data_IF_725379614626
#
_entry.id   IF_725379614626
#
_cell.length_a   1.000
_cell.length_b   1.000
_cell.length_c   1.000
_cell.angle_alpha   90.00
_cell.angle_beta   90.00
_cell.angle_gamma   90.00
#
_symmetry.space_group_name_H-M   'P 1'
#
loop_
_entity.id
_entity.type
_entity.pdbx_description
1 polymer ?
#
# COMPACT_ATOMS: atom_id res chain seq x y z
N UNK A 1 -14.57 -1.17 25.44
CA UNK A 1 -13.86 -1.66 24.42
C UNK A 1 -14.13 -1.32 23.09
N UNK A 2 -14.14 -0.90 22.00
CA UNK A 2 -14.28 -0.49 20.65
C UNK A 2 -13.87 -1.83 19.68
N UNK A 3 -15.50 -2.69 19.78
CA UNK A 3 -15.42 -3.65 18.99
C UNK A 3 -14.23 -3.65 17.56
N UNK A 4 -13.67 -4.90 16.83
CA UNK A 4 -12.78 -5.14 15.75
C UNK A 4 -13.81 -4.81 14.63
N UNK A 5 -15.10 -5.11 14.29
CA UNK A 5 -15.90 -4.59 13.57
C UNK A 5 -15.86 -2.90 13.02
N UNK A 6 -16.13 -2.30 14.09
CA UNK A 6 -16.30 -0.69 13.97
C UNK A 6 -14.90 -0.09 13.31
N UNK A 7 -13.98 -0.66 13.60
CA UNK A 7 -12.56 -0.39 13.09
C UNK A 7 -12.06 -0.57 12.04
N UNK A 8 -12.67 -1.66 11.65
CA UNK A 8 -12.23 -1.92 9.98
C UNK A 8 -12.96 -0.80 8.86
N UNK A 9 -13.88 -0.18 8.71
CA UNK A 9 -13.96 1.02 7.78
C UNK A 9 -12.56 1.96 7.93
N UNK A 10 -12.16 2.23 9.56
CA UNK A 10 -11.02 3.37 8.92
C UNK A 10 -9.69 2.54 8.79
N UNK A 11 -9.50 1.75 8.47
CA UNK A 11 -8.27 0.43 8.36
C UNK A 11 -8.10 0.85 6.93
N UNK A 12 -6.69 1.08 6.71
CA UNK A 12 -6.43 0.84 5.06
C UNK A 12 -6.39 -0.51 4.11
N UNK A 13 -5.96 -0.25 3.02
CA UNK A 13 -6.10 -1.74 2.06
C UNK A 13 -4.94 -2.56 2.95
N UNK A 14 -3.71 -2.39 3.08
CA UNK A 14 -2.56 -3.19 3.52
C UNK A 14 -3.08 -3.55 4.83
N UNK A 15 -3.47 -3.10 5.80
CA UNK A 15 -3.75 -3.70 7.35
C UNK A 15 -5.10 -4.69 6.91
N UNK A 16 -6.24 -3.68 5.79
CA UNK A 16 -7.26 -5.30 5.81
C UNK A 16 -6.78 -5.87 5.15
N UNK A 17 -6.05 -6.07 4.11
CA UNK A 17 -5.14 -7.53 3.40
C UNK A 17 -4.45 -8.62 4.92
N UNK A 18 -3.96 -7.48 5.36
CA UNK A 18 -2.82 -8.71 6.60
C UNK A 18 -4.64 -8.92 7.95
N UNK A 19 -5.51 -8.60 7.99
CA UNK A 19 -6.30 -8.96 8.91
C UNK A 19 -7.06 -10.17 8.29
N UNK A 20 -7.45 -9.81 6.51
CA UNK A 20 -7.70 -10.87 6.42
C UNK A 20 -6.79 -12.39 6.32
N UNK A 21 -5.79 -12.20 6.24
CA UNK A 21 -4.95 -13.66 5.99
C UNK A 21 -5.15 -14.14 7.44
N UNK A 22 -5.26 -13.11 8.40
CA UNK A 22 -5.14 -14.18 10.08
C UNK A 22 -6.34 -14.07 10.40
N UNK A 23 -7.16 -13.67 9.89
CA UNK A 23 -8.66 -14.49 10.24
C UNK A 23 -8.95 -15.65 9.20
N UNK A 24 -8.35 -15.90 8.14
CA UNK A 24 -8.60 -17.06 7.13
C UNK A 24 -7.69 -17.76 7.87
N UNK A 25 -6.70 -17.83 8.13
CA UNK A 25 -6.10 -18.45 9.44
C UNK A 25 -6.44 -19.03 10.42
N UNK A 26 -7.38 -18.48 11.04
CA UNK A 26 -7.98 -18.28 12.53
C UNK A 26 -9.03 -19.44 11.84
N UNK A 27 -9.81 -19.46 10.97
CA UNK A 27 -10.75 -20.65 10.62
C UNK A 27 -10.34 -21.92 10.58
N UNK A 28 -9.32 -22.01 9.94
CA UNK A 28 -8.65 -23.06 9.52
C UNK A 28 -7.88 -24.29 10.96
N UNK A 29 -7.52 -23.20 12.49
CA UNK A 29 -6.48 -23.49 12.86
C UNK A 29 -7.19 -23.13 14.30
N UNK A 30 -7.93 -22.10 14.63
CA UNK A 30 -8.34 -21.30 15.75
C UNK A 30 -8.83 -22.19 16.59
N UNK A 31 -9.18 -21.98 17.62
CA UNK A 31 -10.46 -22.30 18.68
C UNK A 31 -11.77 -21.93 18.15
N UNK A 32 -12.77 -22.92 18.46
CA UNK A 32 -13.93 -22.90 17.92
C UNK A 32 -14.41 -21.37 18.19
N UNK A 33 -14.27 -20.15 19.24
CA UNK A 33 -14.60 -19.16 19.77
C UNK A 33 -13.84 -18.33 18.49
N UNK A 34 -12.77 -18.70 18.54
CA UNK A 34 -11.79 -18.23 17.06
C UNK A 34 -12.53 -18.05 15.60
N UNK A 35 -13.03 -19.33 15.37
CA UNK A 35 -13.06 -19.62 13.78
C UNK A 35 -15.02 -18.34 14.22
N UNK A 36 -15.69 -18.87 14.92
CA UNK A 36 -16.78 -18.15 15.20
C UNK A 36 -16.61 -16.63 14.84
N UNK A 37 -15.69 -15.97 15.37
CA UNK A 37 -15.51 -14.78 14.99
C UNK A 37 -14.73 -14.42 14.15
N UNK A 38 -14.23 -14.79 13.37
CA UNK A 38 -13.29 -15.34 12.07
C UNK A 38 -14.25 -14.79 11.16
N UNK A 39 -15.45 -15.91 10.95
CA UNK A 39 -16.44 -16.09 10.45
C UNK A 39 -17.12 -15.02 10.12
N UNK A 40 -17.69 -14.43 11.31
CA UNK A 40 -18.66 -13.15 11.56
C UNK A 40 -17.84 -11.69 10.85
N UNK A 41 -16.58 -11.61 10.83
CA UNK A 41 -15.85 -10.91 10.57
C UNK A 41 -15.05 -11.03 9.37
N UNK A 42 -14.97 -11.80 8.43
CA UNK A 42 -14.41 -11.55 7.24
C UNK A 42 -15.54 -11.35 5.59
N UNK A 43 -16.41 -11.38 5.86
CA UNK A 43 -17.34 -10.52 5.17
C UNK A 43 -17.29 -9.01 5.25
N UNK A 44 -16.93 -8.50 6.30
CA UNK A 44 -16.94 -7.30 6.65
C UNK A 44 -15.67 -6.66 6.12
N UNK A 45 -14.19 -7.39 6.38
CA UNK A 45 -13.13 -6.98 5.54
C UNK A 45 -13.55 -7.20 4.19
N UNK A 46 -14.16 -8.21 3.52
CA UNK A 46 -13.79 -8.56 2.17
C UNK A 46 -15.03 -6.88 1.72
N UNK A 47 -16.12 -7.11 2.20
CA UNK A 47 -16.94 -5.73 1.93
C UNK A 47 -16.24 -4.10 2.23
N UNK A 48 -15.55 -3.86 2.95
CA UNK A 48 -14.36 -2.72 3.02
C UNK A 48 -13.25 -2.58 1.89
N UNK A 49 -12.73 -3.47 1.43
CA UNK A 49 -11.57 -3.91 0.81
C UNK A 49 -12.42 -3.48 -0.82
N UNK A 50 -13.49 -3.77 -0.87
CA UNK A 50 -14.05 -3.49 -2.46
C UNK A 50 -14.35 -2.16 -2.12
N UNK A 51 -14.99 -1.18 -1.19
CA UNK A 51 -15.24 -0.20 -1.09
C UNK A 51 -14.10 0.61 -1.92
N UNK A 52 -12.83 0.28 -0.72
CA UNK A 52 -11.65 0.82 -0.98
C UNK A 52 -10.91 0.99 -2.77
N UNK A 53 -11.25 -0.38 -2.88
CA UNK A 53 -11.19 -0.70 -4.35
C UNK A 53 -11.50 0.25 -5.10
N UNK A 54 -12.87 0.40 -5.43
CA UNK A 54 -13.89 0.73 -6.04
C UNK A 54 -13.46 2.65 -6.38
N UNK A 55 -13.14 3.28 -4.61
CA UNK A 55 -12.86 4.41 -4.82
C UNK A 55 -11.20 4.50 -5.39
N UNK A 56 -10.35 3.56 -5.38
CA UNK A 56 -9.20 3.91 -6.15
C UNK A 56 -9.21 3.98 -7.43
N UNK A 57 -10.32 3.01 -8.16
CA UNK A 57 -10.53 2.71 -9.90
C UNK A 57 -11.29 4.41 -10.15
N UNK A 58 -11.96 4.54 -9.37
CA UNK A 58 -12.61 6.19 -9.29
C UNK A 58 -11.89 7.46 -9.39
N UNK A 59 -10.98 7.45 -8.59
CA UNK A 59 -9.99 8.44 -8.55
C UNK A 59 -9.00 8.59 -9.97
N UNK A 60 -8.96 9.41 -10.81
CA UNK A 60 -8.04 9.41 -12.24
C UNK A 60 -6.68 9.38 -11.48
N UNK A 61 -6.00 8.77 -12.15
CA UNK A 61 -4.73 8.14 -11.86
C UNK A 61 -3.66 9.61 -12.11
N UNK A 62 -3.26 10.20 -11.14
CA UNK A 62 -2.18 11.31 -11.27
C UNK A 62 -1.21 11.07 -11.99
N UNK A 63 -1.60 12.28 -13.04
CA UNK A 63 -0.71 12.45 -14.47
C UNK A 63 0.86 12.21 -14.11
N UNK A 64 1.14 11.70 -14.24
CA UNK A 64 2.49 11.59 -13.87
C UNK A 64 3.56 12.71 -14.86
N UNK A 65 3.62 13.96 -14.48
CA UNK A 65 4.38 14.66 -15.23
C UNK A 65 5.94 14.34 -15.34
N UNK A 66 6.26 13.87 -16.41
CA UNK A 66 7.47 13.11 -16.65
C UNK A 66 8.54 14.38 -16.00
N UNK A 67 9.69 14.21 -14.86
CA UNK A 67 10.66 15.31 -15.28
C UNK A 67 11.28 15.60 -15.95
N UNK A 68 11.64 16.33 -16.97
CA UNK A 68 11.90 16.80 -18.26
C UNK A 68 13.59 15.85 -18.02
N UNK A 69 14.13 15.59 -18.85
CA UNK A 69 15.48 14.80 -19.13
C UNK A 69 16.43 16.20 -18.55
N UNK A 70 17.19 16.19 -17.54
CA UNK A 70 18.09 16.98 -17.31
C UNK A 70 19.58 16.85 -18.62
N UNK A 71 19.60 18.17 -19.34
CA UNK A 71 20.60 17.45 -20.05
C UNK A 71 21.90 17.66 -19.66
N UNK A 72 22.63 16.89 -19.65
CA UNK A 72 24.16 16.22 -18.94
C UNK A 72 24.88 17.31 -19.67
N UNK A 73 25.64 18.35 -18.79
CA UNK A 73 26.66 19.09 -19.08
C UNK A 73 28.25 18.15 -19.25
N UNK A 74 29.04 18.62 -20.41
CA UNK A 74 30.09 17.56 -20.65
C UNK A 74 30.76 18.14 -19.51
N UNK A 75 31.81 17.20 -18.74
CA UNK A 75 32.90 17.70 -17.71
C UNK A 75 33.65 18.63 -18.51
N UNK A 76 34.15 20.04 -17.83
CA UNK A 76 35.08 20.71 -18.62
C UNK A 76 36.30 20.03 -18.91
N UNK A 77 37.09 20.14 -19.94
CA UNK A 77 38.04 19.34 -20.60
C UNK A 77 38.91 20.13 -19.54
N UNK A 78 39.96 19.38 -19.03
CA UNK A 78 41.38 19.80 -18.36
C UNK A 78 42.11 19.59 -19.03
N UNK A 79 43.68 19.96 -19.12
CA UNK A 79 44.69 20.40 -19.43
C UNK A 79 45.04 22.00 -19.61
N UNK A 80 45.15 22.59 -18.85
CA UNK A 80 46.21 23.50 -19.10
C UNK A 80 47.54 23.04 -18.60
N UNK A 81 48.28 22.59 -19.29
CA UNK A 81 49.90 22.89 -19.30
C UNK A 81 50.35 24.06 -19.17
N UNK A 82 50.82 24.64 -18.36
CA UNK A 82 51.43 25.92 -18.75
C UNK A 82 52.71 25.61 -17.70
N UNK A 83 53.92 25.03 -18.56
CA UNK A 83 55.19 25.17 -18.47
C UNK A 83 55.73 27.02 -18.44
N UNK A 84 56.30 27.98 -17.73
CA UNK A 84 57.47 28.33 -18.08
C UNK A 84 58.50 28.91 -17.44
N UNK A 85 59.95 28.49 -18.10
CA UNK A 85 61.05 29.20 -17.78
C UNK A 85 61.31 28.88 -16.41
#
# INVERSE_FOLDING_TARGET
>A
MTPLADKITTMNAADLKTLRANAARLLEHGSPAQMSSAGEILPLIDTQLAVLAEKAASEPAPVRKRAAPKKKVPPATGHQTALPG
#
